data_IF_634922253224
#
_entry.id   IF_634922253224
#
_cell.length_a   1.000
_cell.length_b   1.000
_cell.length_c   1.000
_cell.angle_alpha   90.00
_cell.angle_beta   90.00
_cell.angle_gamma   90.00
#
_symmetry.space_group_name_H-M   'P 1'
#
loop_
_entity.id
_entity.type
_entity.pdbx_description
1 polymer ?
#
# COMPACT_ATOMS: atom_id res chain seq x y z
N UNK A 1 -1.28 -17.64 -19.71
CA UNK A 1 -0.66 -16.42 -18.31
C UNK A 1 0.57 -16.62 -18.41
N UNK A 2 1.53 -15.87 -18.64
CA UNK A 2 2.66 -16.05 -18.86
C UNK A 2 3.52 -15.83 -17.78
N UNK A 3 3.95 -16.86 -17.10
CA UNK A 3 4.29 -17.79 -15.80
C UNK A 3 5.45 -17.07 -15.24
N UNK A 4 6.35 -16.60 -16.03
CA UNK A 4 7.54 -15.33 -15.89
C UNK A 4 7.22 -13.95 -15.31
N UNK A 5 5.66 -13.05 -15.30
CA UNK A 5 5.34 -12.68 -14.42
C UNK A 5 5.57 -12.42 -12.95
N UNK A 6 4.94 -13.27 -12.26
CA UNK A 6 5.00 -13.60 -11.07
C UNK A 6 6.28 -14.18 -10.33
N UNK A 7 7.45 -14.37 -11.17
CA UNK A 7 8.46 -14.88 -10.81
C UNK A 7 9.58 -13.93 -10.21
N UNK A 8 9.57 -12.19 -10.83
CA UNK A 8 10.06 -10.91 -10.66
C UNK A 8 9.86 -10.35 -9.42
N UNK A 9 8.63 -10.84 -8.57
CA UNK A 9 7.43 -10.39 -8.00
C UNK A 9 7.85 -11.43 -6.96
N UNK A 10 7.85 -12.95 -6.75
CA UNK A 10 8.09 -13.67 -6.16
C UNK A 10 9.46 -13.60 -5.44
N UNK A 11 10.65 -13.37 -6.03
CA UNK A 11 11.73 -13.15 -5.76
C UNK A 11 12.14 -11.64 -4.92
N UNK A 12 11.24 -10.89 -5.62
CA UNK A 12 11.38 -9.41 -4.74
C UNK A 12 10.75 -9.73 -3.34
N UNK A 13 9.80 -10.17 -3.57
CA UNK A 13 9.24 -10.28 -2.00
C UNK A 13 10.04 -11.28 -1.16
N UNK A 14 10.46 -12.34 -1.49
CA UNK A 14 11.39 -12.98 -0.88
C UNK A 14 12.98 -12.12 -0.27
N UNK A 15 12.72 -11.29 -0.72
CA UNK A 15 14.39 -11.29 -0.23
C UNK A 15 13.49 -9.72 0.84
N UNK A 16 12.36 -9.48 0.69
CA UNK A 16 11.56 -8.80 1.59
C UNK A 16 11.23 -9.15 2.94
N UNK A 17 10.92 -10.47 2.76
CA UNK A 17 10.72 -11.26 3.54
C UNK A 17 11.70 -12.18 4.56
N UNK A 18 12.63 -11.65 3.80
CA UNK A 18 14.09 -11.86 4.97
C UNK A 18 14.56 -10.80 5.30
N UNK A 19 13.98 -9.05 5.20
CA UNK A 19 14.42 -8.14 5.69
C UNK A 19 13.49 -7.64 6.98
N UNK A 20 11.98 -7.67 6.59
CA UNK A 20 11.49 -7.47 6.98
C UNK A 20 10.63 -8.68 8.28
N UNK A 21 10.40 -7.99 9.40
CA UNK A 21 10.30 -8.59 10.82
C UNK A 21 8.83 -8.85 10.90
N UNK A 22 8.58 -10.15 11.59
CA UNK A 22 7.22 -10.29 11.79
C UNK A 22 6.54 -9.25 12.72
N UNK A 23 7.06 -8.91 13.43
CA UNK A 23 6.78 -7.76 14.38
C UNK A 23 6.08 -7.01 13.95
N UNK A 24 6.87 -6.26 12.39
CA UNK A 24 6.18 -5.54 11.92
C UNK A 24 4.73 -5.46 11.46
N UNK A 25 4.74 -6.78 10.67
CA UNK A 25 3.53 -7.19 9.97
C UNK A 25 2.82 -7.81 10.89
N UNK A 26 2.48 -7.87 11.76
CA UNK A 26 1.46 -7.81 13.22
C UNK A 26 0.90 -6.59 13.53
N UNK A 27 1.48 -5.75 12.91
CA UNK A 27 0.85 -4.24 12.97
C UNK A 27 -0.05 -4.23 12.29
N UNK A 28 0.08 -4.65 10.75
CA UNK A 28 -0.63 -4.48 9.95
C UNK A 28 -2.49 -4.57 10.12
N UNK A 29 -3.12 -3.96 9.84
CA UNK A 29 -4.57 -3.36 10.30
C UNK A 29 -5.49 -4.98 9.85
N UNK A 30 -5.41 -5.25 8.72
CA UNK A 30 -5.85 -6.78 8.34
C UNK A 30 -5.69 -7.59 9.31
N UNK A 31 -4.24 -8.46 9.59
CA UNK A 31 -3.87 -8.69 10.39
C UNK A 31 -4.28 -8.73 11.99
N UNK A 32 -4.42 -7.87 12.28
CA UNK A 32 -5.37 -7.22 13.56
C UNK A 32 -6.93 -7.48 13.71
N UNK A 33 -7.30 -7.06 12.30
CA UNK A 33 -8.85 -6.88 12.79
C UNK A 33 -9.25 -8.69 12.30
N UNK A 34 -8.49 -9.62 12.01
CA UNK A 34 -8.49 -11.06 11.70
C UNK A 34 -8.56 -11.86 12.81
N UNK A 35 -7.36 -11.37 13.84
CA UNK A 35 -6.80 -11.54 15.12
C UNK A 35 -7.99 -11.56 16.53
N UNK A 36 -8.42 -10.19 15.98
CA UNK A 36 -9.46 -9.37 17.07
C UNK A 36 -10.82 -10.87 16.80
N UNK A 37 -11.36 -10.66 15.07
CA UNK A 37 -12.63 -11.38 14.95
C UNK A 37 -12.36 -12.88 15.58
N UNK A 38 -11.30 -13.75 15.30
CA UNK A 38 -11.04 -14.56 16.05
C UNK A 38 -11.26 -14.84 17.15
N UNK A 39 -10.47 -13.91 18.21
CA UNK A 39 -10.27 -13.47 19.49
C UNK A 39 -12.02 -13.61 20.35
N UNK A 40 -12.47 -12.65 19.42
CA UNK A 40 -13.78 -12.64 19.92
C UNK A 40 -14.78 -13.68 20.05
N UNK A 41 -14.25 -14.74 18.71
CA UNK A 41 -15.13 -15.98 18.32
C UNK A 41 -15.25 -16.85 19.56
N UNK A 42 -14.06 -16.65 20.24
CA UNK A 42 -13.22 -18.08 21.07
C UNK A 42 -12.46 -19.14 20.10
N UNK A 43 -11.78 -18.63 19.29
CA UNK A 43 -11.06 -19.25 18.65
C UNK A 43 -9.17 -19.04 18.52
N UNK A 44 -8.64 -20.07 18.10
CA UNK A 44 -7.26 -19.81 18.54
C UNK A 44 -7.01 -18.19 17.45
N UNK A 45 -6.34 -16.89 18.15
CA UNK A 45 -5.70 -15.63 17.12
C UNK A 45 -5.63 -15.74 16.08
N UNK A 46 -4.97 -17.44 15.21
CA UNK A 46 -3.95 -16.72 13.90
C UNK A 46 -5.28 -18.18 13.53
N UNK A 47 -6.45 -18.56 13.70
CA UNK A 47 -7.08 -19.94 12.68
C UNK A 47 -7.56 -19.03 12.03
N UNK A 48 -8.13 -17.93 11.88
CA UNK A 48 -8.35 -17.75 9.88
C UNK A 48 -7.42 -16.72 9.60
N UNK A 49 -6.07 -17.39 9.82
CA UNK A 49 -5.19 -16.51 9.02
C UNK A 49 -4.14 -16.92 7.90
N UNK A 50 -4.71 -16.65 7.06
CA UNK A 50 -3.80 -17.46 5.98
C UNK A 50 -2.28 -16.45 5.96
N UNK A 51 -1.12 -17.16 5.00
CA UNK A 51 -0.24 -16.22 5.03
C UNK A 51 -0.12 -15.16 3.63
N UNK A 52 -1.21 -15.70 3.24
CA UNK A 52 -1.72 -14.39 1.85
C UNK A 52 -2.03 -13.16 2.85
N UNK A 53 -2.88 -13.41 3.90
CA UNK A 53 -3.42 -12.36 4.26
C UNK A 53 -2.50 -11.55 5.30
N UNK A 54 -1.35 -12.44 5.94
CA UNK A 54 -0.29 -12.14 6.55
C UNK A 54 0.64 -11.54 6.30
N UNK A 55 1.07 -11.93 4.49
CA UNK A 55 2.00 -11.50 4.07
C UNK A 55 1.84 -10.53 3.24
N UNK A 56 0.59 -9.74 3.00
CA UNK A 56 0.14 -9.11 1.35
C UNK A 56 0.70 -7.80 1.22
N UNK A 57 1.42 -7.19 2.36
CA UNK A 57 1.58 -6.40 2.80
C UNK A 57 2.98 -5.82 2.16
N UNK A 58 4.11 -7.44 2.27
CA UNK A 58 5.14 -7.53 1.69
C UNK A 58 5.07 -7.36 0.24
N UNK A 59 4.09 -7.71 -0.43
CA UNK A 59 4.00 -8.15 -1.67
C UNK A 59 3.56 -6.76 -2.33
N UNK A 60 2.82 -6.05 -1.74
CA UNK A 60 2.45 -5.04 -2.27
C UNK A 60 3.55 -3.61 -2.12
N UNK A 61 4.26 -3.99 -0.91
CA UNK A 61 5.65 -3.64 -1.01
C UNK A 61 6.87 -3.26 -2.12
N UNK A 62 7.00 -4.93 -2.37
CA UNK A 62 7.34 -5.30 -4.09
C UNK A 62 6.92 -4.75 -5.04
N UNK A 63 5.51 -4.77 -5.15
CA UNK A 63 5.27 -3.93 -6.32
C UNK A 63 5.88 -2.43 -6.27
N UNK A 64 5.17 -1.73 -5.23
CA UNK A 64 6.08 -0.20 -5.23
C UNK A 64 7.18 -0.02 -5.30
N UNK A 65 8.06 -0.89 -5.22
CA UNK A 65 9.46 -0.54 -5.05
C UNK A 65 10.31 -1.34 -6.48
N UNK A 66 9.55 -1.90 -6.65
CA UNK A 66 9.64 -2.73 -7.97
C UNK A 66 10.50 -1.65 -9.10
N UNK A 67 9.53 -0.28 -9.25
CA UNK A 67 10.28 0.47 -10.22
C UNK A 67 10.66 2.16 -9.38
N UNK A 68 10.80 1.72 -8.26
CA UNK A 68 11.24 2.73 -7.81
C UNK A 68 10.48 3.86 -7.67
N UNK A 69 9.22 3.63 -7.23
CA UNK A 69 7.88 5.03 -6.99
C UNK A 69 8.43 5.70 -6.17
N UNK A 70 8.53 7.03 -6.55
CA UNK A 70 8.81 8.16 -5.65
C UNK A 70 7.65 8.64 -4.72
N UNK A 71 6.93 8.88 -5.66
CA UNK A 71 5.47 9.11 -5.24
C UNK A 71 4.17 8.77 -5.57
N UNK A 72 3.30 7.83 -4.63
CA UNK A 72 2.27 6.60 -4.81
C UNK A 72 0.80 7.69 -4.33
N UNK A 73 0.00 7.66 -5.34
CA UNK A 73 -1.05 7.86 -4.78
C UNK A 73 -1.93 7.04 -4.17
N UNK A 74 -2.33 7.49 -2.75
CA UNK A 74 -3.34 6.00 -2.13
C UNK A 74 -4.34 6.80 -1.22
N UNK A 75 -5.15 6.04 -0.90
CA UNK A 75 -6.33 6.05 0.14
C UNK A 75 -6.01 6.51 1.50
N UNK A 76 -6.40 6.50 2.22
CA UNK A 76 -6.18 6.60 3.54
C UNK A 76 -5.96 5.46 4.39
N UNK A 77 -6.86 4.17 3.76
CA UNK A 77 -6.61 2.70 4.13
C UNK A 77 -5.93 2.43 3.98
N UNK A 78 -4.64 2.75 2.77
CA UNK A 78 -3.39 2.23 2.42
C UNK A 78 -2.28 2.70 3.63
N UNK A 79 -2.08 4.34 4.00
CA UNK A 79 -0.75 4.90 4.19
C UNK A 79 -0.17 4.02 4.86
N UNK A 80 -0.93 3.01 5.87
CA UNK A 80 -0.08 2.16 6.56
C UNK A 80 1.16 0.84 5.63
N UNK A 81 0.18 0.60 4.94
CA UNK A 81 1.14 0.05 3.65
C UNK A 81 2.42 0.54 2.62
N UNK A 82 1.92 1.63 2.90
CA UNK A 82 3.24 2.43 2.43
C UNK A 82 4.72 2.82 2.96
N UNK A 83 4.18 2.86 4.53
CA UNK A 83 4.91 3.19 5.52
C UNK A 83 5.81 1.98 5.79
N UNK A 84 5.47 0.37 5.72
CA UNK A 84 5.54 -0.48 5.52
C UNK A 84 6.26 -0.91 4.36
N UNK A 85 6.18 -0.21 3.39
CA UNK A 85 7.30 -0.34 2.18
C UNK A 85 8.72 0.27 2.41
N UNK A 86 8.32 1.62 2.71
CA UNK A 86 9.53 2.46 3.40
C UNK A 86 9.99 1.86 4.29
N UNK A 87 9.76 1.25 5.18
CA UNK A 87 10.38 0.36 6.47
C UNK A 87 11.26 -0.65 5.51
N UNK A 88 10.73 -1.16 4.86
CA UNK A 88 11.30 -2.21 3.73
C UNK A 88 12.13 -1.91 2.94
N UNK A 89 11.91 -0.62 2.05
CA UNK A 89 13.36 0.02 1.24
C UNK A 89 14.12 0.35 2.34
N UNK A 90 14.26 0.97 3.55
CA UNK A 90 15.02 1.47 4.49
C UNK A 90 16.06 0.39 5.09
N UNK A 91 15.13 -0.57 6.05
CA UNK A 91 16.29 -1.89 5.72
C UNK A 91 16.55 -2.71 5.12
N UNK A 92 16.16 -2.42 3.52
CA UNK A 92 17.25 -3.24 2.58
C UNK A 92 18.17 -2.55 2.15
N UNK A 93 18.15 -1.15 2.19
CA UNK A 93 19.13 -0.29 2.07
C UNK A 93 20.33 -0.07 2.72
N UNK A 94 19.99 -0.24 4.23
CA UNK A 94 20.96 -0.37 5.50
C UNK A 94 21.75 -1.41 5.50
N UNK A 95 21.32 -2.63 4.99
CA UNK A 95 21.86 -3.93 4.81
C UNK A 95 23.02 -4.02 3.75
N UNK A 96 22.40 -3.25 2.54
CA UNK A 96 23.18 -4.16 1.08
C UNK A 96 23.37 -2.80 0.26
N UNK A 97 23.04 -1.27 0.47
CA UNK A 97 23.63 -0.22 0.21
C UNK A 97 24.52 -0.05 0.69
N UNK A 98 25.39 1.54 0.16
CA UNK A 98 26.08 2.52 0.35
C UNK A 98 25.49 3.78 0.55
N UNK A 99 25.54 5.16 1.67
CA UNK A 99 24.63 5.89 1.59
C UNK A 99 25.00 6.81 0.54
N UNK A 100 26.00 6.75 -0.55
CA UNK A 100 25.77 7.18 -1.47
C UNK A 100 24.66 6.57 -2.70
N UNK A 101 24.71 5.34 -2.87
CA UNK A 101 24.20 4.27 -3.42
C UNK A 101 22.94 3.59 -2.91
N UNK A 102 21.87 4.44 -2.99
CA UNK A 102 20.51 3.34 -2.23
C UNK A 102 19.88 2.62 -2.96
N UNK A 103 19.78 1.30 -3.29
CA UNK A 103 18.76 0.68 -4.50
C UNK A 103 17.44 1.02 -4.38
N UNK A 104 16.89 1.60 -3.39
CA UNK A 104 14.97 2.00 -2.99
C UNK A 104 15.20 3.65 -2.63
N UNK A 105 14.17 3.88 -3.22
CA UNK A 105 14.31 5.51 -2.84
C UNK A 105 12.42 5.12 -1.91
N UNK A 106 12.88 6.03 -0.65
CA UNK A 106 11.64 6.07 0.30
C UNK A 106 10.46 6.50 -0.48
N UNK A 107 9.43 5.96 -1.11
CA UNK A 107 8.29 5.80 -1.48
C UNK A 107 7.57 7.50 -0.57
N UNK A 108 6.81 8.23 -0.92
CA UNK A 108 5.98 9.10 -0.38
C UNK A 108 4.30 9.31 -1.18
N UNK A 109 3.39 9.17 0.12
CA UNK A 109 1.86 9.25 -0.20
C UNK A 109 1.53 10.25 -1.10
N UNK A 110 1.08 10.39 -2.24
CA UNK A 110 0.39 11.51 -2.74
C UNK A 110 -1.34 11.13 -3.09
N UNK A 111 -1.94 12.31 -2.84
CA UNK A 111 -3.75 11.99 -2.81
C UNK A 111 -4.14 12.92 -1.45
N UNK A 112 -4.92 13.70 -2.12
CA UNK A 112 -5.39 14.48 -0.56
C UNK A 112 -5.76 13.85 0.60
N UNK A 113 -5.75 13.94 1.66
CA UNK A 113 -6.69 13.50 2.79
C UNK A 113 -8.63 14.02 3.12
N UNK A 114 -8.99 13.74 1.37
CA UNK A 114 -10.31 14.62 1.30
C UNK A 114 -10.55 13.23 0.25
N UNK A 115 -10.29 11.96 -0.35
CA UNK A 115 -10.72 10.78 -0.46
C UNK A 115 -11.93 9.83 0.32
N UNK A 116 -12.77 10.43 0.73
CA UNK A 116 -13.67 9.79 1.59
C UNK A 116 -13.73 8.79 0.91
N UNK A 117 -14.32 7.66 1.69
CA UNK A 117 -14.91 6.06 1.55
C UNK A 117 -16.00 6.41 0.83
N UNK A 118 -16.37 5.92 -0.39
CA UNK A 118 -17.86 6.31 -1.12
C UNK A 118 -18.29 5.13 -0.46
N UNK A 119 -19.61 5.82 -0.03
CA UNK A 119 -21.14 4.71 0.45
C UNK A 119 -21.32 3.86 -0.61
N UNK A 120 -21.72 2.53 -0.32
CA UNK A 120 -22.60 1.73 -1.02
C UNK A 120 -23.87 2.38 -1.06
N UNK A 121 -24.77 1.41 -1.82
CA UNK A 121 -26.37 1.45 -1.77
C UNK A 121 -26.98 1.60 -0.77
N UNK A 122 -26.58 0.90 0.41
CA UNK A 122 -27.17 1.09 1.91
C UNK A 122 -26.33 2.17 2.67
N UNK A 123 -25.59 2.91 2.42
CA UNK A 123 -25.13 3.80 2.76
C UNK A 123 -24.11 3.48 3.89
N UNK A 124 -23.35 2.38 3.79
CA UNK A 124 -22.12 1.50 4.64
C UNK A 124 -21.00 2.19 3.53
N UNK A 125 -19.82 1.78 3.62
CA UNK A 125 -18.77 1.34 2.77
C UNK A 125 -18.86 0.76 1.63
N UNK A 126 -18.83 1.18 0.83
CA UNK A 126 -18.92 0.38 -0.92
C UNK A 126 -18.48 -1.01 -1.07
N UNK A 127 -18.37 -2.11 -1.11
CA UNK A 127 -17.66 -3.23 -0.59
C UNK A 127 -18.39 -4.55 -1.50
N UNK A 128 -17.75 -5.47 -2.45
CA UNK A 128 -17.58 -6.87 -2.88
C UNK A 128 -19.01 -7.94 -1.50
N UNK A 129 -18.15 -7.55 -0.77
CA UNK A 129 -18.94 -8.88 0.36
C UNK A 129 -20.35 -7.96 0.68
N UNK A 130 -20.24 -7.22 0.75
CA UNK A 130 -21.96 -6.30 1.68
C UNK A 130 -22.85 -6.25 0.16
N UNK A 131 -22.39 -6.46 -1.28
CA UNK A 131 -23.52 -6.07 -2.14
C UNK A 131 -24.18 -4.84 -2.71
N UNK A 132 -23.24 -4.05 -2.14
CA UNK A 132 -23.64 -2.52 -1.86
C UNK A 132 -23.09 -2.15 -3.43
N UNK A 133 -22.46 -2.28 -4.15
CA UNK A 133 -21.62 -2.17 -5.43
C UNK A 133 -21.80 -1.56 -6.35
N UNK A 134 -21.87 -0.66 -7.02
CA UNK A 134 -22.65 -0.36 -8.20
C UNK A 134 -21.67 -0.33 -9.51
N UNK A 135 -22.39 -1.17 -10.68
CA UNK A 135 -21.40 -1.34 -11.86
C UNK A 135 -21.72 -0.62 -12.25
N UNK A 136 -20.60 -0.50 -13.14
CA UNK A 136 -19.95 1.06 -14.24
C UNK A 136 -19.98 0.21 -15.27
N UNK A 137 -19.36 -1.07 -15.91
CA UNK A 137 -19.82 -1.06 -17.16
C UNK A 137 -20.35 -2.50 -17.40
N UNK A 138 -20.47 -3.99 -16.93
CA UNK A 138 -21.28 -5.16 -16.60
C UNK A 138 -22.72 -4.48 -16.52
N UNK A 139 -23.71 -5.17 -17.05
CA UNK A 139 -24.82 -5.08 -17.83
C UNK A 139 -25.36 -3.38 -18.36
N UNK A 140 -24.38 -2.90 -18.57
CA UNK A 140 -24.52 -1.37 -19.18
C UNK A 140 -25.60 -0.65 -18.06
N UNK A 141 -26.11 0.52 -19.08
CA UNK A 141 -27.01 1.40 -18.35
C UNK A 141 -27.72 0.67 -17.69
N UNK A 142 -28.65 -0.24 -18.03
CA UNK A 142 -29.83 -0.72 -17.27
C UNK A 142 -29.83 -1.11 -15.58
N UNK A 143 -28.64 -1.91 -15.61
CA UNK A 143 -27.87 -2.51 -14.52
C UNK A 143 -27.25 -0.99 -13.08
N UNK A 144 -26.78 -0.18 -14.59
CA UNK A 144 -26.60 1.21 -13.27
C UNK A 144 -27.89 1.35 -13.05
N UNK A 145 -28.80 1.84 -13.88
CA UNK A 145 -30.11 2.24 -13.47
C UNK A 145 -31.14 1.34 -11.96
N UNK A 146 -31.02 0.13 -12.12
CA UNK A 146 -31.31 -0.85 -11.26
C UNK A 146 -30.67 -0.77 -10.33
N UNK A 147 -28.96 -0.32 -10.14
CA UNK A 147 -28.19 0.02 -8.84
C UNK A 147 -29.03 1.42 -8.23
N UNK A 148 -28.91 2.08 -8.79
CA UNK A 148 -28.85 3.77 -8.43
C UNK A 148 -30.17 3.75 -8.00
N UNK A 149 -31.40 2.65 -8.24
CA UNK A 149 -32.71 2.64 -7.99
C UNK A 149 -33.12 2.14 -6.32
N UNK A 150 -31.91 1.48 -6.23
CA UNK A 150 -32.10 0.51 -4.68
C UNK A 150 -31.25 1.72 -3.44
N UNK A 151 -30.47 2.94 -3.78
CA UNK A 151 -30.19 3.46 -3.14
C UNK A 151 -31.24 3.89 -1.82
N UNK A 152 -30.97 3.84 -0.36
CA UNK A 152 -32.00 4.00 0.57
C UNK A 152 -31.74 5.84 0.59
N UNK A 153 -32.90 5.95 0.71
CA UNK A 153 -33.31 7.53 1.03
C UNK A 153 -34.08 7.61 1.89
N UNK A 154 -34.77 8.59 2.74
CA UNK A 154 -35.65 8.98 3.34
C UNK A 154 -36.89 9.16 2.56
N UNK A 155 -38.16 9.44 3.69
CA UNK A 155 -39.55 9.34 3.06
C UNK A 155 -40.11 10.22 2.90
N UNK A 156 -39.30 11.71 2.50
CA UNK A 156 -39.77 12.72 2.33
C UNK A 156 -40.13 13.24 0.78
N UNK A 157 -41.47 13.92 0.68
CA UNK A 157 -41.93 13.50 -0.33
C UNK A 157 -41.52 14.82 -1.85
N UNK A 158 -41.46 14.64 -2.90
CA UNK A 158 -41.54 15.73 -4.18
C UNK A 158 -41.96 17.15 -3.34
N UNK A 159 -41.45 18.13 -3.17
CA UNK A 159 -41.28 18.94 -2.95
C UNK A 159 -41.15 19.68 -1.43
N UNK A 160 -40.64 18.17 -0.88
CA UNK A 160 -40.11 18.86 0.42
C UNK A 160 -38.86 19.30 0.60
N UNK A 161 -38.14 19.50 1.42
CA UNK A 161 -36.50 20.32 1.23
C UNK A 161 -35.60 19.00 1.68
N UNK A 162 -34.96 18.41 1.23
CA UNK A 162 -34.05 17.62 1.68
C UNK A 162 -32.64 17.99 2.13
N UNK A 163 -32.09 17.21 2.96
CA UNK A 163 -30.44 17.81 3.79
C UNK A 163 -29.87 16.99 2.52
N UNK A 164 -28.72 17.61 1.88
CA UNK A 164 -28.02 16.95 0.72
C UNK A 164 -26.91 16.30 1.60
N UNK A 165 -26.53 16.61 2.29
CA UNK A 165 -25.24 15.71 3.29
C UNK A 165 -25.11 15.08 4.55
N UNK A 166 -26.83 15.00 4.14
CA UNK A 166 -27.60 12.85 5.23
C UNK A 166 -27.68 11.99 3.87
N UNK A 167 -27.29 11.69 2.64
CA UNK A 167 -27.68 11.23 1.78
C UNK A 167 -26.23 10.85 0.86
N UNK A 168 -25.95 9.13 1.19
CA UNK A 168 -25.10 8.52 -0.17
C UNK A 168 -25.53 8.72 -1.25
N UNK A 169 -26.37 9.34 -1.85
CA UNK A 169 -26.66 9.77 -2.84
C UNK A 169 -25.60 11.10 -3.75
N UNK A 170 -25.59 11.99 -2.86
CA UNK A 170 -25.10 13.32 -2.99
C UNK A 170 -23.50 12.96 -2.94
N UNK A 171 -22.91 12.36 -2.02
CA UNK A 171 -21.64 11.58 -1.63
C UNK A 171 -21.07 11.32 -2.91
N UNK A 172 -21.95 9.82 -3.69
CA UNK A 172 -21.70 9.78 -5.12
C UNK A 172 -21.93 10.51 -6.21
N UNK A 173 -22.82 11.55 -5.92
CA UNK A 173 -22.64 12.55 -7.37
C UNK A 173 -21.61 13.09 -7.02
N UNK A 174 -21.37 13.72 -6.05
CA UNK A 174 -19.55 14.56 -5.99
C UNK A 174 -19.05 13.72 -6.40
N UNK A 175 -19.05 12.22 -6.42
CA UNK A 175 -17.59 11.53 -7.42
C UNK A 175 -17.21 11.69 -8.87
N UNK A 176 -18.45 12.36 -8.99
CA UNK A 176 -18.34 12.85 -11.06
C UNK A 176 -19.08 13.67 -11.83
N UNK A 177 -19.07 14.70 -10.83
CA UNK A 177 -19.86 15.97 -10.94
C UNK A 177 -18.70 17.27 -10.68
N UNK A 178 -18.50 18.10 -11.60
CA UNK A 178 -18.09 19.27 -11.34
C UNK A 178 -18.12 20.19 -10.16
N UNK A 179 -17.55 20.60 -9.27
CA UNK A 179 -17.96 21.93 -8.19
C UNK A 179 -19.43 22.44 -8.81
N UNK A 180 -19.42 23.04 -10.00
CA UNK A 180 -20.72 24.23 -10.28
C UNK A 180 -21.63 23.07 -10.07
N UNK A 181 -22.02 21.68 -10.56
CA UNK A 181 -22.93 20.93 -10.96
C UNK A 181 -23.17 20.63 -9.43
N UNK A 182 -21.84 20.01 -8.94
CA UNK A 182 -22.39 19.80 -7.11
C UNK A 182 -23.18 20.35 -6.31
N UNK A 183 -23.11 22.14 -6.86
CA UNK A 183 -23.90 23.16 -5.84
C UNK A 183 -24.93 23.34 -6.38
N UNK A 184 -25.34 22.90 -7.68
CA UNK A 184 -26.56 23.01 -8.21
C UNK A 184 -27.77 21.79 -7.69
N UNK A 185 -26.99 20.82 -7.74
CA UNK A 185 -27.73 19.42 -7.60
C UNK A 185 -28.07 19.27 -5.84
N UNK A 186 -27.09 19.92 -5.16
CA UNK A 186 -27.51 20.35 -3.42
C UNK A 186 -28.47 21.33 -3.30
N UNK A 187 -28.62 22.56 -4.19
CA UNK A 187 -29.12 23.73 -4.13
C UNK A 187 -30.79 22.90 -4.85
N UNK A 188 -30.72 21.70 -5.63
CA UNK A 188 -32.17 21.67 -5.93
C UNK A 188 -32.81 20.60 -4.95
N UNK A 189 -31.76 19.66 -4.26
CA UNK A 189 -32.68 18.77 -3.18
C UNK A 189 -32.88 19.76 -1.92
N UNK A 190 -32.20 20.67 -1.65
CA UNK A 190 -32.62 21.92 -0.74
C UNK A 190 -34.45 21.97 -1.11
N UNK A 191 -34.61 22.33 -2.33
CA UNK A 191 -35.89 23.21 -3.00
C UNK A 191 -36.73 22.11 -2.93
N UNK A 192 -36.35 21.17 -3.06
CA UNK A 192 -37.50 20.39 -2.93
C UNK A 192 -37.52 19.18 -3.70
N UNK A 193 -36.70 18.70 -4.49
CA UNK A 193 -36.38 17.61 -5.87
C UNK A 193 -36.46 16.27 -5.56
N UNK A 194 -37.55 15.51 -5.84
CA UNK A 194 -38.15 14.21 -5.71
C UNK A 194 -36.64 13.11 -5.96
N UNK A 195 -36.91 12.73 -5.13
CA UNK A 195 -35.83 11.23 -4.74
C UNK A 195 -35.73 10.37 -6.63
N UNK A 196 -37.19 10.12 -6.95
CA UNK A 196 -36.37 9.42 -8.06
C UNK A 196 -36.03 10.00 -9.09
N UNK A 197 -36.20 11.52 -8.92
CA UNK A 197 -35.40 12.32 -9.88
C UNK A 197 -34.04 12.77 -9.72
N UNK A 198 -33.73 12.62 -8.53
CA UNK A 198 -32.00 12.84 -8.45
C UNK A 198 -31.92 11.28 -8.32
N UNK A 199 -31.84 10.73 -8.39
CA UNK A 199 -31.83 9.15 -8.77
C UNK A 199 -31.63 8.70 -10.23
N UNK A 200 -32.40 9.40 -10.75
CA UNK A 200 -32.43 9.88 -12.08
C UNK A 200 -30.88 10.42 -12.80
N UNK A 201 -30.79 11.34 -12.64
CA UNK A 201 -29.74 12.33 -12.51
C UNK A 201 -28.46 12.23 -12.01
N UNK A 202 -28.42 11.32 -11.21
CA UNK A 202 -27.04 11.00 -10.45
C UNK A 202 -26.60 9.43 -11.85
N UNK A 203 -27.71 8.43 -12.05
CA UNK A 203 -27.45 7.80 -13.16
C UNK A 203 -27.29 8.44 -14.33
N UNK A 204 -27.65 9.71 -14.56
CA UNK A 204 -27.16 10.12 -16.35
C UNK A 204 -25.78 11.08 -16.08
N UNK A 205 -25.39 11.37 -14.45
CA UNK A 205 -24.36 11.73 -14.63
C UNK A 205 -23.16 10.46 -14.65
N UNK A 206 -23.13 9.41 -14.12
CA UNK A 206 -22.46 8.36 -14.09
C UNK A 206 -22.16 7.72 -15.50
N UNK A 207 -23.04 7.71 -16.45
CA UNK A 207 -23.10 7.68 -17.93
C UNK A 207 -22.89 8.26 -18.26
N UNK A 208 -22.64 9.76 -18.04
CA UNK A 208 -22.18 10.59 -18.92
C UNK A 208 -20.37 10.57 -18.95
N UNK A 209 -19.68 10.42 -17.47
CA UNK A 209 -17.92 9.77 -17.42
C UNK A 209 -18.39 8.42 -18.29
N UNK A 210 -18.53 7.81 -17.85
CA UNK A 210 -18.33 5.62 -18.19
C UNK A 210 -18.76 5.69 -19.34
N UNK A 211 -20.25 5.92 -19.77
CA UNK A 211 -20.52 5.55 -20.96
C UNK A 211 -20.19 5.53 -22.20
N UNK A 212 -18.66 6.49 -22.24
CA UNK A 212 -17.94 6.14 -23.61
C UNK A 212 -16.32 4.86 -23.07
N UNK A 213 -16.55 4.50 -21.80
CA UNK A 213 -15.47 4.06 -21.67
C UNK A 213 -16.16 2.24 -21.28
N UNK A 214 -17.62 2.31 -21.29
CA UNK A 214 -17.99 0.84 -21.30
C UNK A 214 -18.35 0.38 -22.61
N UNK A 215 -18.44 0.96 -23.61
CA UNK A 215 -18.51 0.89 -25.01
C UNK A 215 -17.07 0.19 -25.25
N UNK A 216 -15.65 0.99 -24.57
CA UNK A 216 -14.65 0.54 -25.10
C UNK A 216 -14.40 -0.74 -24.56
N UNK A 217 -14.72 -0.87 -23.03
CA UNK A 217 -15.51 -2.57 -22.48
C UNK A 217 -15.31 -3.64 -23.55
N UNK A 218 -16.96 -3.05 -23.64
CA UNK A 218 -17.66 -4.23 -24.44
C UNK A 218 -16.70 -4.87 -25.69
N UNK A 219 -16.53 -3.67 -26.70
CA UNK A 219 -15.81 -4.13 -27.73
C UNK A 219 -14.23 -4.65 -27.09
N UNK A 220 -13.69 -4.74 -26.00
CA UNK A 220 -12.63 -5.76 -25.69
C UNK A 220 -12.57 -6.53 -24.85
N UNK A 221 -14.15 -7.14 -24.48
CA UNK A 221 -14.67 -8.19 -24.27
C UNK A 221 -15.53 -8.97 -25.30
N UNK A 222 -15.26 -8.69 -26.39
CA UNK A 222 -15.67 -9.05 -27.77
C UNK A 222 -14.34 -9.40 -28.41
N UNK A 223 -13.42 -9.23 -28.23
CA UNK A 223 -11.87 -9.32 -28.43
C UNK A 223 -10.91 -9.41 -27.62
N UNK A 224 -11.00 -11.29 -26.87
CA UNK A 224 -9.94 -11.14 -25.21
C UNK A 224 -8.60 -11.40 -26.20
N UNK A 225 -8.39 -11.48 -27.35
CA UNK A 225 -6.79 -11.63 -28.20
C UNK A 225 -6.44 -10.25 -27.97
N UNK A 226 -7.23 -9.30 -28.13
CA UNK A 226 -6.59 -8.02 -28.13
C UNK A 226 -6.45 -7.33 -26.85
N UNK A 227 -6.76 -7.82 -26.08
CA UNK A 227 -6.78 -7.56 -24.61
C UNK A 227 -5.59 -8.38 -24.10
N UNK A 228 -5.10 -9.28 -25.09
CA UNK A 228 -3.72 -10.36 -24.19
C UNK A 228 -2.55 -9.65 -24.80
N UNK A 229 -2.62 -8.89 -26.08
CA UNK A 229 -1.56 -8.76 -26.58
C UNK A 229 -0.91 -6.93 -25.90
N UNK A 230 -2.38 -6.41 -25.73
CA UNK A 230 -2.02 -5.60 -24.63
C UNK A 230 -1.24 -5.36 -22.97
N UNK A 231 -1.54 -6.59 -23.10
CA UNK A 231 -1.24 -7.31 -21.71
C UNK A 231 0.16 -7.65 -22.19
N UNK A 232 0.58 -8.39 -22.76
CA UNK A 232 2.24 -8.92 -23.57
C UNK A 232 3.09 -7.64 -23.95
N UNK A 233 2.04 -6.21 -24.21
CA UNK A 233 3.46 -5.30 -24.77
C UNK A 233 3.08 -4.23 -23.39
N UNK A 234 2.35 -4.65 -22.60
CA UNK A 234 2.48 -3.74 -21.00
C UNK A 234 3.83 -4.55 -20.49
N UNK A 235 3.51 -5.68 -20.03
CA UNK A 235 4.61 -6.68 -19.60
C UNK A 235 5.99 -6.78 -19.89
N UNK A 236 6.37 -6.81 -21.32
CA UNK A 236 7.03 -6.55 -22.05
C UNK A 236 8.25 -4.96 -21.79
N UNK A 237 7.06 -4.23 -21.67
CA UNK A 237 7.50 -2.27 -21.21
C UNK A 237 7.84 -2.59 -19.63
N UNK A 238 7.40 -3.15 -19.25
CA UNK A 238 8.13 -3.28 -17.54
C UNK A 238 8.94 -4.50 -17.04
N UNK A 239 8.95 -5.04 -17.98
CA UNK A 239 10.32 -6.14 -17.75
C UNK A 239 11.69 -5.34 -18.22
N UNK A 240 11.84 -4.31 -19.22
CA UNK A 240 12.51 -3.59 -19.73
C UNK A 240 13.04 -2.92 -18.27
N UNK A 241 12.34 -2.76 -17.57
CA UNK A 241 12.85 -1.31 -16.21
C UNK A 241 12.63 -2.56 -14.91
N UNK A 242 12.42 -3.51 -14.64
CA UNK A 242 12.45 -4.58 -13.58
C UNK A 242 13.25 -5.55 -13.94
N UNK A 243 13.81 -6.05 -14.99
CA UNK A 243 14.90 -7.17 -15.18
C UNK A 243 16.28 -6.33 -14.59
N UNK A 244 16.51 -5.48 -15.08
CA UNK A 244 18.07 -4.55 -14.85
C UNK A 244 17.98 -4.24 -13.10
N UNK A 245 16.87 -3.87 -12.78
CA UNK A 245 16.82 -3.82 -11.53
C UNK A 245 16.80 -4.88 -10.68
N UNK A 246 16.44 -6.23 -11.09
CA UNK A 246 16.24 -7.45 -10.50
C UNK A 246 17.82 -8.00 -10.00
N UNK A 247 18.44 -7.99 -11.22
CA UNK A 247 19.77 -8.47 -11.48
C UNK A 247 20.48 -7.86 -10.41
N UNK A 248 20.84 -6.19 -10.24
CA UNK A 248 20.97 -5.74 -9.23
C UNK A 248 20.96 -5.74 -7.81
N UNK A 249 19.44 -6.23 -7.75
CA UNK A 249 19.06 -6.83 -6.26
C UNK A 249 19.85 -8.21 -5.81
N UNK A 250 19.99 -8.90 -7.17
CA UNK A 250 20.48 -10.16 -6.60
C UNK A 250 21.93 -10.32 -6.86
N UNK A 251 22.30 -9.43 -7.26
CA UNK A 251 23.92 -9.37 -7.25
C UNK A 251 24.27 -8.67 -5.64
N UNK A 252 23.54 -7.78 -5.17
CA UNK A 252 23.41 -6.99 -3.83
C UNK A 252 23.59 -7.85 -2.66
N UNK A 253 22.39 -8.85 -2.34
CA UNK A 253 22.34 -10.15 -1.70
C UNK A 253 22.86 -11.43 -1.78
N UNK A 254 24.00 -11.65 -2.88
CA UNK A 254 25.07 -12.34 -3.18
C UNK A 254 24.64 -13.42 -4.21
N UNK A 255 23.32 -13.43 -4.76
CA UNK A 255 22.70 -14.72 -6.09
C UNK A 255 23.80 -13.71 -7.13
N UNK A 256 24.58 -14.49 -7.11
CA UNK A 256 25.73 -14.53 -8.52
C UNK A 256 25.76 -15.58 -9.29
N UNK A 257 26.34 -15.79 -10.67
CA UNK A 257 26.49 -16.79 -11.67
C UNK A 257 28.01 -17.22 -10.84
N UNK A 258 28.10 -18.29 -10.90
CA UNK A 258 29.26 -18.85 -10.73
C UNK A 258 30.65 -18.81 -11.55
N UNK A 259 30.54 -18.06 -12.86
CA UNK A 259 31.16 -17.70 -13.56
C UNK A 259 31.73 -16.09 -13.19
N UNK A 260 30.81 -15.30 -12.27
CA UNK A 260 31.44 -14.38 -11.71
C UNK A 260 32.09 -14.30 -10.48
N UNK A 261 31.67 -15.73 -10.05
CA UNK A 261 32.45 -16.16 -8.85
C UNK A 261 34.10 -16.25 -8.82
N UNK A 262 34.07 -17.11 -10.10
CA UNK A 262 35.22 -17.46 -10.60
C UNK A 262 36.40 -16.55 -11.12
N UNK A 263 35.60 -15.22 -11.77
CA UNK A 263 36.61 -14.53 -12.28
C UNK A 263 37.51 -13.94 -11.25
N UNK A 264 38.80 -14.40 -11.54
CA UNK A 264 39.82 -13.36 -10.36
C UNK A 264 39.33 -12.01 -10.23
N UNK A 265 39.27 -11.97 -8.77
CA UNK A 265 38.55 -10.82 -8.13
C UNK A 265 39.99 -9.81 -8.27
N UNK A 266 40.13 -9.06 -8.87
CA UNK A 266 40.95 -8.21 -9.15
C UNK A 266 41.19 -7.45 -7.65
N UNK A 267 42.13 -7.51 -7.13
CA UNK A 267 42.36 -7.66 -5.71
C UNK A 267 41.35 -6.25 -5.39
N UNK A 268 40.38 -6.53 -4.83
CA UNK A 268 39.08 -5.24 -3.95
C UNK A 268 40.09 -5.08 -3.13
N UNK A 269 41.03 -3.40 -3.32
CA UNK A 269 41.31 -3.04 -1.98
C UNK A 269 40.44 -3.13 -1.15
N UNK A 270 40.70 -3.40 0.19
CA UNK A 270 40.17 -3.88 1.48
C UNK A 270 39.20 -2.36 1.54
N UNK A 271 37.85 -2.33 1.54
CA UNK A 271 37.63 -1.20 2.00
C UNK A 271 38.02 -0.67 3.42
N UNK A 272 38.92 0.25 3.71
CA UNK A 272 39.33 0.67 5.60
C UNK A 272 38.33 0.49 5.88
N UNK A 273 37.72 -0.34 6.83
CA UNK A 273 36.41 -0.29 8.06
C UNK A 273 36.44 1.23 8.09
N UNK A 274 35.69 2.69 7.77
CA UNK A 274 35.64 3.20 9.03
C UNK A 274 35.39 3.01 10.06
N UNK A 275 35.94 3.17 10.91
CA UNK A 275 36.21 3.11 12.21
C UNK A 275 35.88 3.63 12.71
N UNK A 276 34.59 3.58 13.04
CA UNK A 276 33.55 5.18 13.98
C UNK A 276 33.73 5.01 14.99
N UNK A 277 33.46 6.15 15.48
CA UNK A 277 33.43 6.42 17.66
C UNK A 277 32.08 4.96 17.87
N UNK A 278 32.30 4.61 18.72
CA UNK A 278 31.17 3.17 19.11
C UNK A 278 30.88 3.53 20.31
N UNK A 279 29.73 3.24 21.09
CA UNK A 279 29.64 2.72 22.27
C UNK A 279 29.62 1.61 23.13
N UNK A 280 30.53 1.23 23.64
CA UNK A 280 30.39 -0.18 24.34
C UNK A 280 29.62 -0.22 25.84
N UNK A 281 29.26 -1.22 26.14
CA UNK A 281 28.18 -1.34 27.20
C UNK A 281 28.90 -2.48 27.74
N UNK A 282 29.61 -2.51 28.87
CA UNK A 282 30.20 -3.74 30.00
C UNK A 282 29.88 -3.80 31.52
N UNK A 283 29.85 -5.14 32.33
CA UNK A 283 29.45 -4.95 33.59
C UNK A 283 30.97 -5.47 34.40
N UNK A 284 31.00 -4.55 34.99
CA UNK A 284 32.43 -4.30 35.81
C UNK A 284 32.74 -5.67 37.04
N UNK A 285 33.67 -5.98 37.57
CA UNK A 285 33.75 -6.68 38.69
C UNK A 285 33.43 -6.11 40.15
N UNK A 286 32.75 -4.91 40.04
CA UNK A 286 31.96 -4.56 41.42
C UNK A 286 30.51 -4.92 41.14
N UNK A 287 29.73 -5.43 39.89
CA UNK A 287 28.45 -5.70 39.56
C UNK A 287 28.12 -4.55 38.94
N UNK A 288 28.13 -3.32 38.66
CA UNK A 288 27.45 -2.39 38.33
C UNK A 288 27.60 -2.55 36.50
N UNK A 289 27.24 -2.13 35.70
CA UNK A 289 27.33 -1.78 34.31
C UNK A 289 27.46 -0.34 34.34
N UNK A 290 28.41 -0.25 33.00
CA UNK A 290 29.01 1.09 32.48
C UNK A 290 29.00 0.56 31.20
N UNK A 291 29.14 2.40 29.98
CA UNK A 291 29.12 2.20 28.85
C UNK A 291 30.27 3.15 28.82
N UNK A 292 30.87 3.01 27.93
CA UNK A 292 32.01 4.34 27.36
C UNK A 292 31.87 4.35 25.62
N UNK A 293 32.23 5.65 25.30
CA UNK A 293 32.00 5.97 23.78
C UNK A 293 33.85 5.95 23.59
N UNK A 294 34.11 4.94 22.78
CA UNK A 294 35.58 4.36 21.84
C UNK A 294 35.58 5.35 20.62
N UNK A 295 36.68 6.27 20.30
CA UNK A 295 37.23 7.23 18.99
C UNK A 295 37.03 5.81 18.32
N UNK A 296 37.58 6.06 16.72
CA UNK A 296 37.80 5.59 15.74
C UNK A 296 39.57 4.69 15.96
N UNK A 297 39.69 5.59 16.75
CA UNK A 297 41.65 5.88 16.67
C UNK A 297 41.50 4.42 17.84
N UNK A 298 40.46 4.21 18.91
CA UNK A 298 40.89 3.39 19.95
C UNK A 298 40.69 4.15 21.05
N UNK A 299 40.86 5.21 21.48
CA UNK A 299 40.73 5.81 22.21
C UNK A 299 39.65 6.01 23.16
N UNK A 300 40.12 6.13 24.72
CA UNK A 300 38.25 5.66 25.16
C UNK A 300 37.84 7.90 25.54
N UNK A 301 37.10 8.03 24.94
CA UNK A 301 36.38 9.69 24.68
C UNK A 301 35.34 9.96 26.22
N UNK A 302 34.81 8.70 26.56
CA UNK A 302 34.09 8.88 27.83
C UNK A 302 33.89 7.70 28.34
N UNK A 303 33.56 7.42 29.57
CA UNK A 303 33.54 6.37 30.66
C UNK A 303 32.24 6.97 31.62
N UNK A 304 30.81 6.43 31.74
CA UNK A 304 29.85 6.56 32.41
C UNK A 304 30.14 6.31 33.85
N UNK A 305 29.60 6.76 34.50
CA UNK A 305 29.38 6.26 36.54
C UNK A 305 28.72 4.65 36.05
N UNK A 306 28.77 4.34 37.42
CA UNK A 306 28.08 2.71 37.23
C UNK A 306 26.56 2.61 37.53
N UNK A 307 25.91 1.74 37.54
CA UNK A 307 24.67 2.12 36.75
C UNK A 307 24.14 0.62 37.63
N UNK A 308 23.29 0.54 38.26
CA UNK A 308 22.60 -1.07 38.69
C UNK A 308 22.27 -1.97 37.96
N UNK A 309 21.23 -1.69 36.65
CA UNK A 309 21.58 -2.49 35.46
C UNK A 309 21.40 -2.33 34.28
N UNK A 310 21.61 -3.03 33.70
CA UNK A 310 22.11 -3.05 32.30
C UNK A 310 21.31 -1.99 31.32
N UNK A 311 20.05 -2.04 31.81
CA UNK A 311 18.83 -1.53 30.99
C UNK A 311 18.64 0.02 31.26
N UNK A 312 19.04 0.95 32.42
CA UNK A 312 19.30 1.98 32.84
C UNK A 312 20.73 2.88 32.21
N UNK A 313 21.86 2.12 32.45
CA UNK A 313 23.15 2.11 31.21
C UNK A 313 22.53 2.35 29.83
N UNK A 314 21.69 0.99 28.87
CA UNK A 314 21.12 1.40 27.90
C UNK A 314 20.47 2.87 27.50
N UNK A 315 20.11 2.91 28.67
CA UNK A 315 18.78 4.01 28.02
C UNK A 315 19.89 5.71 27.99
N UNK A 316 20.68 5.39 28.25
CA UNK A 316 21.71 6.43 28.18
C UNK A 316 22.91 6.71 26.64
N UNK A 317 22.61 5.91 25.99
CA UNK A 317 23.18 5.22 24.84
C UNK A 317 22.70 5.37 23.45
#
# INVERSE_FOLDING_TARGET
>A
TDRSRGLGDVYKRQMFDCVMSKGLLNRAHAYKAAVDAATAAGKDPDADVSMGLFSYPVLMAADILMFNAQEVPVGHDQLQHLEMARDAAQRFNNLYATPEHPFFVLPQATGGSSIEVLPGLDGRKMSKSYNNVIPLFEGGRAALDAAIARIVTDSRAPGEPKDPDSTSLTVIFDAFAAPEEREAFRAELRSGLGWGEAKKRLADQIDREIGPMRARYEELMAHPAQVEEILQEGARKARLIATPFMDKLRHAVGLRSFTEIAAPQAAKKKAQKVQRAAFKQYREKDGCFYFKLISAAGDELLLSEGFESGRDAGMWV
#
